data_IF_932690109923
#
_entry.id   IF_932690109923
#
_cell.length_a   1.000
_cell.length_b   1.000
_cell.length_c   1.000
_cell.angle_alpha   90.00
_cell.angle_beta   90.00
_cell.angle_gamma   90.00
#
_symmetry.space_group_name_H-M   'P 1'
#
loop_
_entity.id
_entity.type
_entity.pdbx_description
1 polymer ?
#
# COMPACT_ATOMS: atom_id res chain seq x y z
N UNK A 1 -60.09 -8.72 -10.94
CA UNK A 1 -58.64 -9.13 -11.37
C UNK A 1 -57.11 -8.92 -11.00
N UNK A 2 -56.61 -9.10 -9.75
CA UNK A 2 -55.77 -8.38 -9.31
C UNK A 2 -53.99 -9.68 -9.14
N UNK A 3 -53.29 -9.53 -9.93
CA UNK A 3 -51.86 -10.25 -9.50
C UNK A 3 -51.30 -9.46 -8.86
N UNK A 4 -50.71 -10.10 -7.40
CA UNK A 4 -49.75 -9.13 -6.45
C UNK A 4 -48.13 -9.78 -7.56
N UNK A 5 -47.28 -8.09 -7.72
CA UNK A 5 -45.70 -8.58 -8.38
C UNK A 5 -45.24 -8.94 -7.23
N UNK A 6 -44.53 -9.90 -7.40
CA UNK A 6 -43.46 -10.16 -5.95
C UNK A 6 -42.32 -9.41 -6.29
N UNK A 7 -42.08 -8.24 -4.86
CA UNK A 7 -40.58 -7.58 -5.39
C UNK A 7 -39.15 -8.75 -4.64
N UNK A 8 -38.60 -8.75 -5.71
CA UNK A 8 -37.19 -9.73 -5.56
C UNK A 8 -36.44 -8.56 -4.75
N UNK A 9 -36.04 -9.02 -3.68
CA UNK A 9 -34.66 -8.29 -2.72
C UNK A 9 -33.81 -9.45 -3.24
N UNK A 10 -33.04 -8.24 -4.09
CA UNK A 10 -31.54 -9.11 -4.13
C UNK A 10 -30.60 -8.76 -2.95
N UNK A 11 -30.36 -9.55 -2.49
CA UNK A 11 -29.40 -9.51 -1.60
C UNK A 11 -28.11 -9.27 -2.13
N UNK A 12 -27.80 -7.91 -2.19
CA UNK A 12 -26.22 -7.90 -3.09
C UNK A 12 -25.06 -8.56 -2.19
N UNK A 13 -24.60 -9.66 -2.65
CA UNK A 13 -23.47 -10.34 -1.82
C UNK A 13 -22.00 -9.22 -1.60
N UNK A 14 -22.02 -9.43 -0.58
CA UNK A 14 -20.85 -8.95 0.43
C UNK A 14 -19.41 -10.07 -0.31
N UNK A 15 -19.31 -9.45 -1.03
CA UNK A 15 -17.63 -10.73 -1.74
C UNK A 15 -16.84 -10.00 -0.63
N UNK A 16 -16.52 -10.77 -0.05
CA UNK A 16 -14.97 -11.00 0.97
C UNK A 16 -14.04 -11.05 -0.57
N UNK A 17 -13.38 -10.09 -0.48
CA UNK A 17 -12.05 -10.38 -1.26
C UNK A 17 -11.48 -11.34 -0.30
N UNK A 18 -10.95 -12.40 -1.07
CA UNK A 18 -9.95 -13.32 -0.10
C UNK A 18 -8.43 -12.47 -0.08
N UNK A 19 -8.30 -12.64 1.31
CA UNK A 19 -6.61 -11.82 1.31
C UNK A 19 -5.47 -12.26 0.47
N UNK A 20 -5.43 -11.57 -0.60
CA UNK A 20 -4.19 -11.52 -1.45
C UNK A 20 -3.02 -11.43 -0.30
N UNK A 21 -2.80 -12.88 -0.89
CA UNK A 21 -1.55 -13.25 -0.05
C UNK A 21 -0.39 -12.43 -0.86
N UNK A 22 0.23 -11.31 -0.12
CA UNK A 22 1.06 -10.37 -0.40
C UNK A 22 2.42 -11.16 -1.22
N UNK A 23 2.72 -11.48 -2.39
CA UNK A 23 3.52 -12.29 -2.65
C UNK A 23 4.98 -11.37 -2.14
N UNK A 24 5.66 -12.04 -1.52
CA UNK A 24 7.16 -11.62 -1.46
C UNK A 24 7.82 -11.05 -2.72
N UNK A 25 6.88 -9.92 -3.42
CA UNK A 25 8.04 -9.66 -4.67
C UNK A 25 9.53 -8.95 -4.60
N UNK A 26 9.92 -8.57 -3.60
CA UNK A 26 11.07 -7.66 -3.02
C UNK A 26 12.25 -8.90 -3.40
N UNK A 27 13.05 -8.03 -3.87
CA UNK A 27 14.63 -8.19 -4.08
C UNK A 27 15.29 -8.35 -2.82
N UNK A 28 14.46 -7.52 -1.73
CA UNK A 28 15.10 -7.37 -0.19
C UNK A 28 15.10 -5.99 0.44
N UNK A 29 15.26 -5.06 -0.66
CA UNK A 29 15.14 -3.82 -0.39
C UNK A 29 14.44 -3.36 1.00
N UNK A 30 13.02 -3.97 1.16
CA UNK A 30 12.01 -3.45 2.25
C UNK A 30 13.06 -4.01 3.98
N UNK A 31 13.58 -5.29 3.40
CA UNK A 31 14.52 -5.65 4.76
C UNK A 31 15.60 -4.04 5.57
N UNK A 32 15.71 -2.68 4.73
CA UNK A 32 16.26 -1.92 5.51
C UNK A 32 15.87 -1.48 6.26
N UNK A 33 14.29 -1.02 6.15
CA UNK A 33 13.61 -0.55 6.74
C UNK A 33 12.69 -1.53 8.39
N UNK A 34 12.96 -0.89 9.02
CA UNK A 34 12.36 -1.77 10.67
C UNK A 34 11.49 -0.89 10.89
N UNK A 35 10.41 -2.00 11.88
CA UNK A 35 9.11 -0.91 12.57
C UNK A 35 9.97 -0.11 13.45
N UNK A 36 8.72 1.20 13.72
CA UNK A 36 9.23 2.27 14.47
C UNK A 36 10.23 3.20 13.80
N UNK A 37 11.05 3.05 12.72
CA UNK A 37 11.74 3.96 12.03
C UNK A 37 10.94 5.11 11.73
N UNK A 38 11.85 6.23 11.31
CA UNK A 38 10.94 7.49 11.20
C UNK A 38 10.69 7.71 9.40
N UNK A 39 10.36 8.67 8.88
CA UNK A 39 10.52 9.37 7.57
C UNK A 39 12.04 9.45 7.37
N UNK A 40 12.65 10.43 8.41
CA UNK A 40 13.85 10.92 7.90
C UNK A 40 14.75 9.53 8.49
N UNK A 41 14.40 8.48 8.54
CA UNK A 41 15.71 7.07 8.85
C UNK A 41 15.30 6.53 7.51
N UNK A 42 14.28 6.46 6.95
CA UNK A 42 14.05 6.25 5.33
C UNK A 42 14.23 7.03 4.53
N UNK A 43 14.87 8.54 4.71
CA UNK A 43 15.11 9.06 3.86
C UNK A 43 17.10 8.58 3.96
N UNK A 44 17.49 8.20 5.04
CA UNK A 44 19.17 8.07 5.06
C UNK A 44 19.34 7.04 4.71
N UNK A 45 18.36 5.83 4.27
CA UNK A 45 18.30 4.73 3.52
C UNK A 45 18.59 4.63 2.15
N UNK A 46 17.65 5.29 2.09
CA UNK A 46 17.03 5.52 0.48
C UNK A 46 17.16 6.86 -0.54
N UNK A 47 17.54 7.95 0.27
CA UNK A 47 17.34 9.59 -0.24
C UNK A 47 15.79 9.89 -0.37
N UNK A 48 15.10 10.64 -1.12
CA UNK A 48 14.51 11.24 -1.39
C UNK A 48 12.87 10.49 -1.74
N UNK A 49 11.77 10.81 -1.61
CA UNK A 49 10.78 9.55 -1.76
C UNK A 49 10.76 9.96 -3.26
N UNK A 50 10.39 9.44 -3.99
CA UNK A 50 9.45 9.21 -5.41
C UNK A 50 8.57 9.79 -5.29
N UNK A 51 7.37 9.36 -4.37
CA UNK A 51 5.84 9.79 -3.73
C UNK A 51 5.48 9.52 -2.66
N UNK A 52 4.09 10.28 -2.22
CA UNK A 52 3.92 10.63 -1.07
C UNK A 52 2.47 10.46 -1.30
N UNK A 53 1.64 9.62 -0.62
CA UNK A 53 0.09 9.61 -0.40
C UNK A 53 -0.29 9.44 1.14
N UNK A 54 -1.31 10.08 1.65
CA UNK A 54 -1.69 10.21 2.73
C UNK A 54 -3.24 9.05 2.44
N UNK A 55 -3.41 7.93 3.43
CA UNK A 55 -4.43 6.83 3.24
C UNK A 55 -6.07 7.85 2.91
N UNK A 56 -6.52 7.50 2.62
CA UNK A 56 -7.94 8.51 2.04
C UNK A 56 -9.23 7.68 3.63
N UNK A 57 -8.96 6.36 3.96
CA UNK A 57 -9.96 6.28 5.34
C UNK A 57 -8.94 6.33 6.44
N UNK A 58 -7.85 6.46 6.56
CA UNK A 58 -7.21 6.95 8.09
C UNK A 58 -6.11 7.75 8.04
N UNK A 59 -6.27 9.00 8.21
CA UNK A 59 -5.28 10.65 8.40
C UNK A 59 -3.75 10.34 8.95
N UNK A 60 -3.65 9.54 9.84
CA UNK A 60 -2.75 9.00 10.95
C UNK A 60 -1.74 7.91 9.97
N UNK A 61 -1.66 7.51 9.11
CA UNK A 61 -1.53 6.45 8.12
C UNK A 61 -1.16 7.51 6.53
N UNK A 62 0.28 7.25 6.27
CA UNK A 62 0.80 7.87 4.82
C UNK A 62 1.77 6.32 4.54
N UNK A 63 1.76 6.30 3.17
CA UNK A 63 2.43 5.37 2.09
C UNK A 63 3.45 6.61 1.52
N UNK A 64 5.17 6.43 1.50
CA UNK A 64 5.90 6.95 0.79
C UNK A 64 6.75 5.83 0.26
N UNK A 65 7.24 6.02 -1.29
CA UNK A 65 7.53 5.12 -2.61
C UNK A 65 8.93 5.78 -2.37
N UNK A 66 10.17 5.00 -2.33
CA UNK A 66 11.32 5.07 -2.55
C UNK A 66 11.81 4.47 -3.97
N UNK A 67 11.87 5.00 -4.95
CA UNK A 67 12.61 4.36 -6.31
C UNK A 67 14.23 4.11 -6.02
N UNK A 68 14.23 2.81 -6.41
CA UNK A 68 15.39 1.93 -6.46
C UNK A 68 15.78 1.19 -8.21
N UNK A 69 17.21 0.75 -8.03
CA UNK A 69 17.49 0.00 -9.47
C UNK A 69 17.61 1.16 -10.52
N UNK A 70 17.51 0.67 -11.89
CA UNK A 70 18.04 1.43 -13.04
C UNK A 70 16.93 2.12 -13.34
N UNK A 71 17.36 3.35 -14.01
CA UNK A 71 16.45 4.91 -13.71
C UNK A 71 15.81 4.59 -14.77
N UNK A 72 16.22 4.06 -15.88
CA UNK A 72 14.77 3.48 -17.08
C UNK A 72 13.67 2.60 -16.44
N UNK A 73 13.74 1.71 -15.91
CA UNK A 73 12.97 0.72 -14.86
C UNK A 73 13.20 0.64 -13.73
N UNK A 74 12.79 1.41 -13.09
CA UNK A 74 13.03 1.50 -11.17
C UNK A 74 11.73 0.80 -11.03
N UNK A 75 12.34 -0.01 -9.94
CA UNK A 75 11.51 -0.41 -9.12
C UNK A 75 11.42 0.88 -7.71
N UNK A 76 10.32 0.48 -6.68
CA UNK A 76 10.09 0.78 -5.68
C UNK A 76 9.72 0.26 -4.43
N UNK A 77 10.22 0.93 -3.07
CA UNK A 77 9.87 0.66 -1.70
C UNK A 77 9.07 1.11 -1.70
N UNK A 78 7.70 0.75 -1.09
CA UNK A 78 6.81 1.09 -0.61
C UNK A 78 6.70 0.50 1.06
N UNK A 79 6.18 2.24 1.86
CA UNK A 79 6.95 2.25 3.10
C UNK A 79 5.21 2.85 3.91
N UNK A 80 4.85 2.32 4.33
CA UNK A 80 3.68 2.54 5.43
C UNK A 80 4.05 3.16 6.74
N UNK A 81 3.65 4.81 7.17
CA UNK A 81 3.88 5.06 8.47
C UNK A 81 2.42 5.69 9.10
N UNK A 82 2.66 5.22 10.76
CA UNK A 82 1.39 5.65 11.32
C UNK A 82 2.34 6.62 12.10
N UNK A 83 1.05 7.47 12.36
CA UNK A 83 1.80 9.11 12.90
C UNK A 83 3.32 8.73 13.04
N UNK A 84 3.57 8.93 12.13
CA UNK A 84 5.42 8.92 11.28
C UNK A 84 6.30 8.24 12.04
N UNK A 85 5.79 6.93 11.90
CA UNK A 85 6.72 5.84 12.83
C UNK A 85 6.23 4.72 11.83
N UNK A 86 7.20 4.09 11.16
CA UNK A 86 6.75 3.06 10.33
C UNK A 86 6.34 1.74 10.57
N UNK A 87 5.33 1.37 9.85
CA UNK A 87 4.41 -0.04 10.20
C UNK A 87 4.81 -0.90 9.29
N UNK A 88 5.20 -0.69 8.53
CA UNK A 88 5.24 -1.70 7.29
C UNK A 88 6.15 -1.07 6.15
N UNK A 89 6.83 -1.99 5.80
CA UNK A 89 7.11 -2.26 4.11
C UNK A 89 7.34 -3.22 3.20
N UNK A 90 6.99 -2.83 1.78
CA UNK A 90 7.44 -3.36 0.80
C UNK A 90 8.19 -3.27 -0.31
N UNK A 91 8.54 -4.09 -1.15
CA UNK A 91 9.36 -4.04 -2.69
C UNK A 91 9.70 -4.67 -3.66
N UNK A 92 10.09 -4.23 -4.90
CA UNK A 92 9.77 -4.74 -5.95
C UNK A 92 8.25 -4.21 -6.69
N UNK A 93 8.14 -3.05 -6.33
CA UNK A 93 6.57 -2.48 -7.14
C UNK A 93 7.33 -1.69 -8.39
N UNK A 94 6.50 -1.82 -9.52
CA UNK A 94 6.61 -1.31 -10.55
C UNK A 94 6.08 0.50 -10.67
N UNK A 95 5.08 1.03 -9.83
CA UNK A 95 4.70 1.96 -9.76
C UNK A 95 5.08 2.43 -8.04
N UNK A 96 4.23 3.95 -7.86
CA UNK A 96 4.01 4.55 -6.53
C UNK A 96 3.02 4.22 -5.98
N UNK A 97 2.86 4.77 -4.74
CA UNK A 97 1.38 3.95 -3.85
C UNK A 97 0.47 4.39 -4.25
N UNK A 98 -0.62 3.63 -3.88
CA UNK A 98 -1.93 4.38 -3.61
C UNK A 98 -2.80 3.45 -3.20
N UNK A 99 -3.07 4.06 -2.00
CA UNK A 99 -3.05 2.88 -1.09
C UNK A 99 -3.14 1.66 -0.19
N UNK A 100 -1.78 1.23 -0.42
CA UNK A 100 -1.47 0.27 0.22
C UNK A 100 -1.09 -1.00 -0.57
N UNK A 101 -0.79 -0.63 -2.10
CA UNK A 101 -0.91 -1.70 -3.07
C UNK A 101 0.39 -2.96 -2.01
N UNK A 102 -0.12 -4.32 -2.51
CA UNK A 102 0.06 -5.69 -1.70
C UNK A 102 0.52 -6.40 -2.96
#
# INVERSE_FOLDING_TARGET
>A
MWRALPLLLTLAACQAQPPTTATRSGDGMADRLRPGMTENDAFGLFGPESGFERNPADWDQSCLSYAYGPVGAPLYVHALFRAGALEQATDGHAGLCTFAAA
#
